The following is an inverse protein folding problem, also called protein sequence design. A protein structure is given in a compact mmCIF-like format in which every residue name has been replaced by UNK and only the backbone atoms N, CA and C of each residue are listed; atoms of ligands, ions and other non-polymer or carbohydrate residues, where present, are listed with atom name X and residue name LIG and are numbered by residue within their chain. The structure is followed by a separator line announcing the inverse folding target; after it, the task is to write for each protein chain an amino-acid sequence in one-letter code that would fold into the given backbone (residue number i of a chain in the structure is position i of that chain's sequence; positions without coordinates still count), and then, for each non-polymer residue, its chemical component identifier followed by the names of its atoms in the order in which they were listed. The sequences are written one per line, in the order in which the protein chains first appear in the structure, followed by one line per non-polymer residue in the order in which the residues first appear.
data_IF_149196249670
#
_entry.id   IF_149196249670
#
_cell.length_a   1.000
_cell.length_b   1.000
_cell.length_c   1.000
_cell.angle_alpha   90.00
_cell.angle_beta   90.00
_cell.angle_gamma   90.00
#
_symmetry.space_group_name_H-M   'P 1'
#
loop_
_entity.id
_entity.type
_entity.pdbx_description
1 polymer ?
#
# COMPACT_ATOMS: atom_id res chain seq x y z
N UNK A 1 11.37 -7.47 15.62
CA UNK A 1 12.68 -7.31 14.76
C UNK A 1 13.68 -7.17 15.46
N UNK A 2 14.70 -7.57 16.50
CA UNK A 2 15.90 -7.32 16.97
C UNK A 2 17.03 -7.25 16.60
N UNK A 3 17.82 -6.19 16.79
CA UNK A 3 19.31 -5.81 15.90
C UNK A 3 20.22 -4.99 17.01
N UNK A 4 21.16 -5.45 17.02
CA UNK A 4 22.76 -4.67 17.83
C UNK A 4 22.73 -3.74 16.99
N UNK A 5 22.48 -3.67 15.64
CA UNK A 5 22.33 -2.44 14.91
C UNK A 5 21.67 -0.84 15.41
N UNK A 6 22.00 -0.24 15.28
CA UNK A 6 21.39 1.05 14.94
C UNK A 6 20.94 1.05 13.38
N UNK A 7 19.94 1.59 13.27
CA UNK A 7 18.85 1.60 11.79
C UNK A 7 19.73 2.36 10.68
N UNK A 8 20.64 3.39 11.24
CA UNK A 8 21.34 4.08 10.18
C UNK A 8 22.58 2.72 9.66
N UNK A 9 23.01 2.06 10.72
CA UNK A 9 23.77 0.86 10.28
C UNK A 9 23.62 -0.30 10.05
N UNK A 10 22.29 -0.78 10.31
CA UNK A 10 21.67 -1.93 9.59
C UNK A 10 21.27 -1.69 7.96
N UNK A 11 20.78 -0.29 7.80
CA UNK A 11 20.41 0.50 6.33
C UNK A 11 22.16 0.20 5.31
N UNK A 12 22.89 0.84 6.28
CA UNK A 12 24.08 0.73 5.13
C UNK A 12 24.83 -0.48 5.18
N UNK A 13 24.78 -1.67 6.16
CA UNK A 13 25.34 -2.55 5.76
C UNK A 13 24.44 -3.77 4.83
N UNK A 14 22.85 -3.00 4.94
CA UNK A 14 21.56 -3.73 3.90
C UNK A 14 22.29 -3.45 2.63
N UNK A 15 22.94 -2.32 2.08
CA UNK A 15 23.36 -1.67 0.55
C UNK A 15 24.81 -2.01 0.23
N UNK A 16 25.72 -2.53 1.33
CA UNK A 16 26.79 -3.24 1.18
C UNK A 16 26.82 -5.07 1.07
N UNK A 17 25.30 -5.18 1.48
CA UNK A 17 25.47 -7.16 1.41
C UNK A 17 26.57 -7.59 2.44
N UNK A 18 26.56 -6.84 3.70
CA UNK A 18 27.46 -7.24 4.68
C UNK A 18 26.05 -7.48 6.02
N UNK A 19 24.57 -7.86 5.59
CA UNK A 19 23.53 -8.40 6.56
C UNK A 19 23.83 -10.07 6.69
N UNK A 20 24.28 -10.50 7.74
CA UNK A 20 23.41 -12.02 7.90
C UNK A 20 22.92 -12.26 8.67
N UNK A 21 21.77 -13.41 8.81
CA UNK A 21 20.74 -13.89 8.81
C UNK A 21 21.12 -13.68 10.72
N UNK A 22 22.20 -14.06 11.03
CA UNK A 22 22.94 -13.64 12.92
C UNK A 22 22.67 -12.48 13.27
N UNK A 23 22.65 -11.46 12.15
CA UNK A 23 22.37 -9.95 12.63
C UNK A 23 21.45 -9.42 13.19
N UNK A 24 20.36 -10.42 13.17
CA UNK A 24 18.89 -9.93 13.46
C UNK A 24 18.04 -11.79 13.72
N UNK A 25 17.21 -11.31 14.89
CA UNK A 25 16.22 -11.91 15.80
C UNK A 25 15.16 -11.38 15.22
N UNK A 26 14.20 -12.50 14.74
CA UNK A 26 12.58 -12.23 14.86
C UNK A 26 11.93 -12.44 16.18
N UNK A 27 10.97 -11.52 16.02
CA UNK A 27 9.80 -12.22 17.16
C UNK A 27 9.03 -13.17 17.20
N UNK A 28 8.40 -13.92 18.08
CA UNK A 28 7.89 -14.90 18.16
C UNK A 28 6.54 -14.59 18.36
N UNK A 29 6.05 -12.95 17.99
CA UNK A 29 4.68 -12.63 17.50
C UNK A 29 4.19 -12.72 16.66
N UNK A 30 4.76 -13.38 15.42
CA UNK A 30 4.23 -13.31 14.11
C UNK A 30 4.17 -12.14 13.44
N UNK A 31 4.32 -10.62 13.71
CA UNK A 31 4.19 -9.29 13.21
C UNK A 31 4.99 -9.32 11.81
N UNK A 32 6.34 -9.70 12.40
CA UNK A 32 7.40 -9.22 11.61
C UNK A 32 6.80 -10.21 9.99
N UNK A 33 6.74 -11.66 10.58
CA UNK A 33 6.37 -12.77 9.22
C UNK A 33 5.40 -11.99 8.48
N UNK A 34 4.21 -11.53 9.26
CA UNK A 34 2.88 -10.98 8.69
C UNK A 34 3.57 -9.80 7.56
N UNK A 35 4.20 -9.28 7.95
CA UNK A 35 4.65 -7.94 7.35
C UNK A 35 5.81 -8.74 5.80
N UNK A 36 6.42 -9.92 6.13
CA UNK A 36 7.78 -10.10 4.94
C UNK A 36 6.89 -10.93 4.04
N UNK A 37 5.86 -12.06 4.92
CA UNK A 37 5.38 -12.67 3.94
C UNK A 37 4.35 -11.78 2.41
N UNK A 38 3.93 -10.25 2.51
CA UNK A 38 3.67 -9.80 1.37
C UNK A 38 4.33 -8.89 0.59
N UNK A 39 5.41 -9.04 1.02
CA UNK A 39 6.61 -8.41 -0.29
C UNK A 39 6.57 -8.53 -1.31
N UNK A 40 6.42 -9.89 -2.04
CA UNK A 40 6.38 -10.16 -3.31
C UNK A 40 5.26 -9.77 -3.99
N UNK A 41 4.17 -9.53 -2.86
CA UNK A 41 2.75 -9.12 -4.03
C UNK A 41 2.55 -7.39 -3.75
N UNK A 42 3.14 -7.15 -3.44
CA UNK A 42 3.27 -5.43 -3.02
C UNK A 42 3.02 -4.70 -4.72
N UNK A 43 3.93 -5.74 -5.69
CA UNK A 43 3.70 -4.68 -7.10
C UNK A 43 1.99 -5.00 -7.46
N UNK A 44 1.08 -6.28 -7.06
CA UNK A 44 0.13 -6.54 -7.59
C UNK A 44 -0.84 -5.61 -7.10
N UNK A 45 -1.06 -5.49 -5.96
CA UNK A 45 -2.14 -4.75 -5.27
C UNK A 45 -2.85 -4.04 -5.96
N UNK A 46 -2.32 -2.93 -6.66
CA UNK A 46 -2.99 -1.28 -7.34
C UNK A 46 -3.46 -2.08 -8.95
N UNK A 47 -3.00 -3.39 -9.51
CA UNK A 47 -3.69 -3.94 -10.44
C UNK A 47 -4.55 -5.08 -11.25
N UNK A 48 -5.13 -5.26 -9.52
CA UNK A 48 -6.29 -5.85 -9.28
C UNK A 48 -7.74 -5.68 -7.79
N UNK A 49 -9.04 -5.61 -7.87
CA UNK A 49 -9.36 -5.42 -7.31
C UNK A 49 -8.87 -4.96 -5.77
N UNK A 50 -9.19 -4.21 -4.80
CA UNK A 50 -8.52 -4.31 -3.13
C UNK A 50 -10.17 -3.35 -2.89
N UNK A 51 -9.52 -2.86 -1.87
CA UNK A 51 -10.80 -2.29 -0.63
C UNK A 51 -10.21 -1.11 -0.25
N UNK A 52 -10.22 0.28 0.04
CA UNK A 52 -9.95 1.16 0.94
C UNK A 52 -10.42 1.61 2.16
N UNK A 53 -10.04 1.70 2.99
CA UNK A 53 -10.95 2.13 4.94
C UNK A 53 -9.94 2.50 5.65
N UNK A 54 -10.93 3.49 6.40
CA UNK A 54 -9.78 4.40 7.71
C UNK A 54 -9.61 3.39 8.79
N UNK A 55 -8.33 3.24 9.32
CA UNK A 55 -7.52 2.28 10.10
C UNK A 55 -8.14 2.74 11.51
N UNK A 56 -8.63 1.04 11.98
CA UNK A 56 -9.65 1.12 13.29
C UNK A 56 -9.05 0.78 14.82
N UNK A 57 -7.54 1.33 14.34
CA UNK A 57 -6.32 0.86 15.17
C UNK A 57 -6.66 -0.69 16.04
N UNK A 58 -6.44 -1.49 15.02
CA UNK A 58 -7.23 -2.71 15.48
C UNK A 58 -5.93 -3.77 16.46
N UNK A 59 -5.08 -2.27 17.09
CA UNK A 59 -3.91 -3.20 18.64
C UNK A 59 -2.91 -3.83 18.04
N UNK A 60 -2.55 -3.16 16.72
CA UNK A 60 -1.14 -3.01 16.32
C UNK A 60 -0.31 -1.58 16.09
N UNK A 61 0.31 -1.74 16.84
CA UNK A 61 1.26 -0.25 17.04
C UNK A 61 1.64 0.11 15.64
N UNK A 62 0.91 0.94 15.21
CA UNK A 62 1.07 1.14 13.54
C UNK A 62 0.51 2.53 13.75
N UNK A 63 0.93 3.59 12.76
CA UNK A 63 0.90 4.76 12.63
C UNK A 63 0.41 5.30 11.10
N UNK A 64 -0.78 4.61 11.08
CA UNK A 64 -1.07 4.48 9.70
C UNK A 64 -2.43 5.02 9.58
N UNK A 65 -2.68 5.88 8.83
CA UNK A 65 -4.31 7.05 9.13
C UNK A 65 -5.68 6.09 8.01
N UNK A 66 -5.37 5.09 7.10
CA UNK A 66 -5.96 4.25 6.37
C UNK A 66 -5.29 3.33 5.40
N UNK A 67 -6.32 2.29 5.19
CA UNK A 67 -5.42 1.01 4.45
C UNK A 67 -6.10 0.56 3.16
N UNK A 68 -4.97 0.62 2.40
CA UNK A 68 -5.79 -0.28 1.33
C UNK A 68 -5.22 -1.62 0.66
N UNK A 69 -5.80 -2.74 0.93
CA UNK A 69 -5.93 -4.16 0.55
C UNK A 69 -6.66 -4.76 -0.11
N UNK A 70 -6.36 -6.09 -0.69
CA UNK A 70 -7.38 -7.23 -1.49
C UNK A 70 -8.24 -7.82 -0.14
N UNK A 71 -8.98 -8.53 -0.53
CA UNK A 71 -10.10 -9.07 0.73
C UNK A 71 -10.02 -10.56 0.57
N UNK A 72 -9.00 -10.71 0.04
CA UNK A 72 -8.31 -12.46 0.03
C UNK A 72 -7.70 -12.12 1.29
N UNK A 73 -7.09 -11.98 1.98
CA UNK A 73 -6.16 -11.24 2.89
C UNK A 73 -4.41 -11.71 2.77
N UNK A 74 -4.26 -11.17 1.36
CA UNK A 74 -3.20 -11.44 0.70
C UNK A 74 -1.91 -10.10 1.05
N UNK A 75 -2.55 -8.87 0.58
CA UNK A 75 -1.28 -8.08 1.35
C UNK A 75 -2.72 -6.61 1.61
N UNK A 76 -2.46 -6.26 2.60
CA UNK A 76 -3.15 -4.93 2.66
C UNK A 76 -1.64 -4.05 3.34
N UNK A 77 -1.79 -2.82 2.63
CA UNK A 77 -0.74 -1.45 2.71
C UNK A 77 -1.65 -0.25 3.65
N UNK A 78 -0.57 0.32 4.70
CA UNK A 78 -1.22 1.12 5.16
C UNK A 78 -0.50 2.28 5.11
N UNK A 79 -1.55 3.84 4.70
CA UNK A 79 -0.97 4.29 4.63
C UNK A 79 -0.92 5.81 5.29
N UNK A 80 -0.12 6.97 5.11
CA UNK A 80 -0.40 8.13 5.95
C UNK A 80 -0.62 9.51 5.17
N UNK A 81 -1.32 9.88 6.07
CA UNK A 81 -2.04 11.31 5.13
C UNK A 81 -0.60 12.35 5.15
N UNK A 82 -0.35 12.79 3.80
CA UNK A 82 0.39 13.62 3.84
C UNK A 82 0.10 15.17 3.69
N UNK A 83 0.62 16.35 3.10
CA UNK A 83 0.10 17.92 3.08
C UNK A 83 -0.21 17.49 1.35
N UNK A 84 0.60 17.18 0.14
CA UNK A 84 0.85 17.08 -1.17
C UNK A 84 0.13 15.15 -1.65
N UNK A 85 0.88 14.29 -1.10
CA UNK A 85 0.86 13.12 -1.18
C UNK A 85 0.88 11.90 -0.09
N UNK A 86 0.08 11.21 0.23
CA UNK A 86 0.16 10.25 0.55
C UNK A 86 1.62 9.30 0.87
N UNK A 87 1.42 8.49 1.46
CA UNK A 87 2.54 7.80 1.57
C UNK A 87 2.80 6.39 2.63
N UNK A 88 2.86 5.17 2.17
CA UNK A 88 2.79 4.18 2.33
C UNK A 88 3.49 4.12 3.67
N UNK A 89 3.22 3.75 4.75
CA UNK A 89 4.39 3.44 5.73
C UNK A 89 4.27 1.82 6.62
N UNK A 90 3.39 0.80 6.00
CA UNK A 90 3.69 -0.62 6.49
C UNK A 90 2.44 -1.52 5.69
N UNK A 91 2.72 -2.12 5.36
CA UNK A 91 2.14 -3.59 4.95
C UNK A 91 1.63 -4.90 5.70
N UNK A 92 1.03 -5.40 5.29
CA UNK A 92 0.62 -6.36 6.23
C UNK A 92 -0.48 -8.37 5.36
N UNK A 93 0.15 -8.92 5.66
CA UNK A 93 -0.78 -10.30 5.47
C UNK A 93 -1.95 -10.10 6.35
N UNK A 94 -3.04 -9.54 5.83
CA UNK A 94 -4.14 -9.47 6.96
C UNK A 94 -5.63 -8.91 5.69
N UNK A 95 -6.57 -9.47 6.08
CA UNK A 95 -7.49 -8.79 5.61
C UNK A 95 -7.61 -7.07 5.47
N UNK A 96 -7.93 -6.19 4.74
CA UNK A 96 -8.03 -4.76 4.84
C UNK A 96 -9.32 -4.63 5.71
N UNK A 97 -10.50 -5.07 5.98
CA UNK A 97 -12.21 -5.32 6.17
C UNK A 97 -11.55 -5.42 8.06
N UNK A 98 -10.49 -6.26 8.44
CA UNK A 98 -10.17 -6.56 9.71
C UNK A 98 -9.72 -5.20 10.44
N UNK A 99 -8.96 -4.58 9.21
CA UNK A 99 -7.49 -3.68 9.68
C UNK A 99 -8.10 -1.99 9.95
N UNK A 100 -9.38 -1.54 8.80
CA UNK A 100 -10.33 -0.72 8.35
C UNK A 100 -12.17 -0.67 8.54
N UNK A 101 -12.54 0.64 8.53
CA UNK A 101 -13.83 0.48 8.85
C UNK A 101 -14.09 2.05 8.61
N UNK A 102 -15.31 2.23 8.17
CA UNK A 102 -15.89 1.57 6.79
C UNK A 102 -14.91 1.60 5.89
N UNK A 103 -14.93 0.02 5.33
CA UNK A 103 -14.03 -0.50 4.17
C UNK A 103 -15.30 0.05 2.64
N UNK A 104 -14.68 0.99 1.52
CA UNK A 104 -15.22 0.87 -0.06
C UNK A 104 -14.55 0.10 -0.69
N UNK A 105 -14.88 -0.11 -1.72
CA UNK A 105 -14.57 -0.54 -2.83
C UNK A 105 -13.60 0.55 -3.37
N UNK A 106 -12.93 0.19 -4.14
CA UNK A 106 -11.42 0.90 -5.50
C UNK A 106 -12.39 0.63 -6.63
N UNK A 107 -12.96 1.35 -7.00
CA UNK A 107 -13.41 1.72 -8.77
C UNK A 107 -12.27 1.87 -9.74
N UNK A 108 -11.37 2.92 -9.64
CA UNK A 108 -10.22 2.60 -10.41
C UNK A 108 -8.78 2.97 -9.64
N UNK A 109 -7.57 2.34 -10.34
CA UNK A 109 -6.03 3.16 -9.95
C UNK A 109 -5.68 3.33 -10.74
N UNK A 110 -5.01 4.71 -10.47
CA UNK A 110 -4.61 5.04 -11.91
C UNK A 110 -2.60 5.62 -11.16
N UNK A 111 -1.99 5.48 -12.27
CA UNK A 111 -0.36 5.66 -12.26
C UNK A 111 0.29 5.81 -12.81
N UNK A 112 1.54 6.85 -12.98
CA UNK A 112 2.36 7.30 -13.79
C UNK A 112 3.82 7.68 -13.35
N UNK A 113 4.56 8.12 -14.04
CA UNK A 113 5.83 8.36 -13.50
C UNK A 113 6.27 9.52 -12.65
N UNK A 114 6.86 9.49 -12.25
CA UNK A 114 6.86 10.01 -10.45
C UNK A 114 7.66 11.72 -10.78
N UNK A 115 7.93 11.69 -12.15
CA UNK A 115 7.95 12.75 -12.74
C UNK A 115 7.22 13.42 -13.94
N UNK A 116 5.77 13.14 -14.01
CA UNK A 116 4.60 13.11 -14.80
C UNK A 116 3.95 13.98 -13.83
N UNK A 117 3.39 15.15 -15.16
CA UNK A 117 2.21 15.82 -14.52
C UNK A 117 1.18 15.38 -13.72
N UNK A 118 0.27 14.24 -15.37
CA UNK A 118 -0.63 13.65 -15.06
C UNK A 118 -0.67 12.25 -15.00
N UNK A 119 -1.65 11.28 -14.68
CA UNK A 119 -1.86 9.74 -14.96
C UNK A 119 -2.36 9.25 -15.79
N UNK A 120 -1.09 8.47 -16.30
CA UNK A 120 -1.22 8.03 -17.84
C UNK A 120 -1.88 7.00 -18.14
N UNK A 121 -1.81 5.81 -17.14
CA UNK A 121 -2.12 4.70 -17.05
C UNK A 121 -3.25 4.29 -15.78
N UNK A 122 -4.73 3.50 -16.26
CA UNK A 122 -5.35 3.12 -15.53
C UNK A 122 -4.82 1.04 -15.47
N UNK A 123 -4.00 1.02 -14.08
CA UNK A 123 -3.49 0.35 -13.52
C UNK A 123 -4.90 -0.87 -13.23
N UNK A 124 -6.33 -0.47 -12.88
CA UNK A 124 -7.25 -1.18 -12.60
C UNK A 124 -8.87 -0.31 -12.71
N UNK A 125 -9.54 -0.97 -13.27
CA UNK A 125 -10.88 -0.59 -13.42
C UNK A 125 -12.00 -1.54 -13.01
N UNK A 126 -13.00 -1.31 -12.07
CA UNK A 126 -13.55 -2.47 -11.69
C UNK A 126 -14.74 -2.48 -13.02
N UNK A 127 -14.87 -3.71 -12.67
CA UNK A 127 -15.90 -4.68 -13.47
C UNK A 127 -17.08 -3.32 -14.16
N UNK A 128 -17.45 -3.25 -15.17
CA UNK A 128 -18.71 -2.62 -15.54
C UNK A 128 -19.05 -1.05 -15.26
N UNK A 129 -17.72 -1.12 -15.08
CA UNK A 129 -17.47 1.07 -14.94
C UNK A 129 -16.52 0.92 -16.32
N UNK A 130 -17.26 2.84 -16.32
CA UNK A 130 -16.44 3.62 -17.31
C UNK A 130 -15.91 4.68 -16.56
N UNK A 131 -14.39 5.40 -17.15
CA UNK A 131 -13.94 6.24 -16.74
C UNK A 131 -15.15 7.74 -16.35
N UNK A 132 -15.53 7.82 -17.37
CA UNK A 132 -16.37 8.33 -17.88
C UNK A 132 -17.72 8.52 -16.90
N UNK A 133 -18.28 7.25 -16.40
CA UNK A 133 -18.89 7.49 -15.56
C UNK A 133 -19.56 7.26 -13.89
N UNK A 134 -17.84 7.30 -13.77
CA UNK A 134 -17.27 6.97 -12.02
C UNK A 134 -17.74 8.42 -11.07
N UNK A 135 -18.57 9.49 -11.87
CA UNK A 135 -18.61 10.46 -11.10
C UNK A 135 -17.97 11.62 -10.66
N UNK A 136 -16.46 11.49 -10.89
CA UNK A 136 -15.29 12.08 -10.33
C UNK A 136 -15.59 13.44 -11.07
N UNK A 137 -14.93 14.26 -9.78
CA UNK A 137 -14.84 15.34 -9.59
C UNK A 137 -13.82 16.22 -10.76
N UNK A 138 -14.03 17.19 -11.58
CA UNK A 138 -13.46 18.17 -12.67
C UNK A 138 -11.92 18.08 -11.84
N UNK A 139 -11.35 18.39 -10.52
CA UNK A 139 -10.43 18.24 -10.16
C UNK A 139 -9.47 17.13 -10.16
N UNK A 140 -10.25 15.81 -10.45
CA UNK A 140 -9.73 14.92 -9.99
C UNK A 140 -9.47 14.28 -12.19
N UNK A 141 -10.22 14.79 -13.00
CA UNK A 141 -10.29 14.19 -14.08
C UNK A 141 -8.54 14.61 -14.76
N UNK A 142 -8.67 16.33 -14.29
CA UNK A 142 -7.22 17.11 -14.95
C UNK A 142 -6.48 16.46 -14.62
N UNK A 143 -6.09 15.69 -13.85
CA UNK A 143 -5.37 15.11 -13.37
C UNK A 143 -5.09 13.71 -14.14
N UNK A 144 -5.47 13.38 -14.73
CA UNK A 144 -5.47 11.88 -15.41
C UNK A 144 -5.44 12.27 -16.67
N UNK A 145 -4.73 11.57 -17.65
CA UNK A 145 -4.88 11.46 -18.96
C UNK A 145 -5.63 10.59 -19.68
N UNK A 146 -6.96 10.58 -20.18
CA UNK A 146 -8.24 9.90 -20.05
C UNK A 146 -7.85 9.77 -22.02
N UNK A 147 -7.06 8.88 -22.63
CA UNK A 147 -6.61 8.23 -23.54
C UNK A 147 -8.23 7.68 -24.11
N UNK A 148 -8.84 7.97 -25.43
CA UNK A 148 -9.98 7.86 -25.91
C UNK A 148 -9.52 6.52 -27.24
N UNK A 149 -9.87 5.48 -26.38
CA UNK A 149 -9.81 4.41 -27.20
C UNK A 149 -11.52 3.92 -27.90
#
# INVERSE_FOLDING_TARGET
MKTRLSAQQFYAACLESKLSERDFEVDDKGKVQQKLMVLPYLADLLYHHCMIGDFINSGICIRADYFVGDTKAVLSVGFRRGKKTDFPVTLYNENVRKLSQPTNKVLAVFSKNYKDQQYDSCTYLAKNQSIHELGISAEVLELILVDET
#
